data_IF_624512898582
#
_entry.id   IF_624512898582
#
_cell.length_a   1.000
_cell.length_b   1.000
_cell.length_c   1.000
_cell.angle_alpha   90.00
_cell.angle_beta   90.00
_cell.angle_gamma   90.00
#
_symmetry.space_group_name_H-M   'P 1'
#
loop_
_entity.id
_entity.type
_entity.pdbx_description
1 polymer ?
#
# COMPACT_ATOMS: atom_id res chain seq x y z
N UNK A 1 -8.10 2.37 -30.01
CA UNK A 1 -9.27 1.48 -29.17
C UNK A 1 -8.61 0.73 -28.49
N UNK A 2 -8.22 1.00 -27.39
CA UNK A 2 -7.52 0.37 -26.33
C UNK A 2 -8.58 -0.22 -25.71
N UNK A 3 -8.09 -1.86 -25.81
CA UNK A 3 -9.36 -2.56 -25.78
C UNK A 3 -9.64 -2.93 -23.82
N UNK A 4 -10.81 -2.71 -23.55
CA UNK A 4 -10.98 -2.16 -21.78
C UNK A 4 -10.46 -3.57 -21.29
N UNK A 5 -10.53 -4.83 -22.59
CA UNK A 5 -10.42 -5.86 -21.34
C UNK A 5 -9.06 -5.85 -20.57
N UNK A 6 -7.84 -5.61 -21.41
CA UNK A 6 -6.76 -5.96 -20.97
C UNK A 6 -6.70 -4.50 -19.58
N UNK A 7 -7.11 -4.18 -19.19
CA UNK A 7 -6.84 -3.04 -17.92
C UNK A 7 -6.69 -3.80 -16.38
N UNK A 8 -7.29 -4.95 -16.69
CA UNK A 8 -7.42 -5.87 -15.18
C UNK A 8 -6.25 -7.42 -15.89
N UNK A 9 -5.84 -7.08 -16.78
CA UNK A 9 -4.77 -8.26 -16.90
C UNK A 9 -3.18 -7.65 -16.98
N UNK A 10 -2.72 -7.43 -15.65
CA UNK A 10 -1.57 -6.46 -15.43
C UNK A 10 -0.35 -6.66 -16.15
N UNK A 11 -0.25 -8.37 -16.99
CA UNK A 11 1.26 -8.59 -17.37
C UNK A 11 2.60 -7.33 -18.13
N UNK A 12 1.78 -6.83 -19.17
CA UNK A 12 2.52 -5.33 -20.41
C UNK A 12 2.92 -4.29 -18.90
N UNK A 13 1.58 -3.86 -18.72
CA UNK A 13 1.56 -2.71 -17.99
C UNK A 13 2.65 -2.88 -15.99
N UNK A 14 2.54 -3.97 -15.46
CA UNK A 14 3.25 -4.02 -14.33
C UNK A 14 4.76 -4.70 -14.59
N UNK A 15 4.93 -5.20 -15.82
CA UNK A 15 6.06 -4.97 -16.43
C UNK A 15 6.89 -3.87 -16.82
N UNK A 16 6.48 -3.34 -17.37
CA UNK A 16 6.47 -1.91 -17.71
C UNK A 16 7.09 -1.24 -16.66
N UNK A 17 5.88 -1.18 -15.38
CA UNK A 17 6.34 0.11 -14.41
C UNK A 17 7.19 -0.41 -13.76
N UNK A 18 7.87 -2.22 -13.73
CA UNK A 18 8.83 -2.74 -12.62
C UNK A 18 10.35 -2.10 -13.32
N UNK A 19 10.34 -1.84 -15.18
CA UNK A 19 11.28 -1.74 -15.71
C UNK A 19 11.20 -0.02 -15.71
N UNK A 20 10.34 0.97 -15.58
CA UNK A 20 10.60 2.25 -15.23
C UNK A 20 10.99 2.37 -14.01
N UNK A 21 10.77 1.61 -12.89
CA UNK A 21 11.57 1.62 -11.39
C UNK A 21 12.96 1.59 -11.34
N UNK A 22 13.54 0.72 -12.44
CA UNK A 22 14.97 0.04 -12.50
C UNK A 22 15.36 1.50 -13.27
N UNK A 23 14.94 2.16 -14.40
CA UNK A 23 15.74 3.30 -14.97
C UNK A 23 16.15 4.57 -13.90
N UNK A 24 16.92 5.03 -14.33
CA UNK A 24 17.07 6.67 -13.97
C UNK A 24 17.00 7.56 -15.01
N UNK A 25 15.54 8.05 -14.92
CA UNK A 25 15.36 9.04 -15.90
C UNK A 25 15.24 10.52 -15.69
N UNK A 26 15.51 11.56 -16.25
CA UNK A 26 15.74 13.41 -16.14
C UNK A 26 13.89 13.32 -16.55
N UNK A 27 13.07 13.83 -15.45
CA UNK A 27 12.26 14.83 -16.10
C UNK A 27 12.52 15.56 -16.86
N UNK A 28 11.74 15.50 -17.86
CA UNK A 28 11.76 16.58 -18.97
C UNK A 28 10.87 17.50 -19.18
N UNK A 29 9.46 16.93 -18.95
CA UNK A 29 8.30 17.86 -19.33
C UNK A 29 7.79 18.27 -17.99
N UNK A 30 6.72 19.18 -17.99
CA UNK A 30 5.83 19.73 -16.73
C UNK A 30 4.14 19.18 -17.28
N UNK A 31 3.75 18.62 -15.71
CA UNK A 31 2.44 18.04 -16.21
C UNK A 31 1.92 19.33 -16.41
N UNK A 32 0.33 18.90 -17.24
CA UNK A 32 -0.17 19.96 -17.72
C UNK A 32 -1.16 20.55 -16.64
N UNK A 33 -1.56 21.74 -16.54
CA UNK A 33 -1.86 22.56 -15.82
C UNK A 33 -3.61 22.47 -15.74
N UNK A 34 -3.95 22.05 -16.80
CA UNK A 34 -5.69 21.77 -17.24
C UNK A 34 -6.06 20.12 -17.12
N UNK A 35 -7.22 20.03 -16.59
CA UNK A 35 -7.45 18.64 -16.66
C UNK A 35 -7.94 18.18 -18.19
N UNK A 36 -6.86 16.98 -18.69
CA UNK A 36 -7.16 16.56 -20.11
C UNK A 36 -8.70 15.96 -20.19
N UNK A 37 -9.00 16.70 -21.30
CA UNK A 37 -10.45 16.47 -22.16
C UNK A 37 -10.58 14.51 -22.85
N UNK A 38 -9.49 13.79 -22.85
CA UNK A 38 -9.13 12.65 -23.07
C UNK A 38 -8.20 12.26 -22.63
N UNK A 39 -8.48 10.63 -21.62
CA UNK A 39 -7.63 9.99 -21.02
C UNK A 39 -6.07 9.43 -22.21
N UNK A 40 -5.11 9.26 -21.92
CA UNK A 40 -4.19 8.98 -22.84
C UNK A 40 -3.83 7.36 -23.01
N UNK A 41 -4.44 6.53 -22.11
CA UNK A 41 -4.40 5.61 -21.97
C UNK A 41 -3.33 5.02 -20.70
N UNK A 42 -3.00 4.06 -20.12
CA UNK A 42 -2.58 3.68 -19.16
C UNK A 42 -0.91 3.27 -18.72
N UNK A 43 -0.31 3.10 -20.10
CA UNK A 43 1.09 3.06 -20.56
C UNK A 43 1.43 4.11 -20.56
N UNK A 44 1.10 4.94 -21.12
CA UNK A 44 1.55 6.52 -21.66
C UNK A 44 1.56 7.19 -20.15
N UNK A 45 0.17 6.67 -19.53
CA UNK A 45 0.39 7.71 -17.99
C UNK A 45 1.65 7.09 -17.34
N UNK A 46 1.94 5.49 -17.07
CA UNK A 46 3.42 5.89 -16.41
C UNK A 46 4.32 6.27 -17.04
N UNK A 47 4.78 6.49 -18.23
CA UNK A 47 5.81 6.98 -18.82
C UNK A 47 5.41 8.21 -18.74
N UNK A 48 4.49 9.21 -18.45
CA UNK A 48 4.62 10.51 -18.38
C UNK A 48 4.63 10.95 -16.53
N UNK A 49 4.12 9.78 -16.13
CA UNK A 49 4.28 10.01 -14.40
C UNK A 49 5.44 9.85 -13.48
N UNK A 50 5.72 8.27 -14.23
CA UNK A 50 6.74 7.81 -13.57
C UNK A 50 7.87 8.58 -13.84
N UNK A 51 8.74 8.82 -14.32
CA UNK A 51 9.61 9.74 -13.70
C UNK A 51 9.22 11.32 -12.98
N UNK A 52 8.50 11.89 -12.83
CA UNK A 52 8.39 12.72 -11.62
C UNK A 52 7.76 11.76 -10.14
N UNK A 53 7.02 10.78 -10.25
CA UNK A 53 6.96 10.33 -9.29
C UNK A 53 8.59 9.91 -8.45
N UNK A 54 8.71 8.93 -9.39
CA UNK A 54 10.84 8.23 -9.02
C UNK A 54 11.49 9.11 -8.44
N UNK A 55 11.58 9.78 -9.62
CA UNK A 55 12.79 10.59 -9.12
C UNK A 55 12.49 12.06 -9.13
N UNK A 56 11.28 12.43 -8.44
CA UNK A 56 10.79 13.75 -7.76
C UNK A 56 10.54 13.10 -5.83
N UNK A 57 10.80 11.59 -6.10
CA UNK A 57 10.49 11.60 -4.39
C UNK A 57 11.91 11.59 -3.97
N UNK A 58 12.30 11.57 -2.72
CA UNK A 58 13.40 11.75 -1.38
C UNK A 58 13.52 10.24 -1.41
N UNK A 59 14.61 9.97 -1.88
CA UNK A 59 15.52 8.18 -2.07
C UNK A 59 15.35 7.93 -0.46
N UNK A 60 14.53 7.78 -0.05
CA UNK A 60 14.45 6.87 1.04
C UNK A 60 14.30 5.27 1.21
N UNK A 61 14.32 4.72 0.20
CA UNK A 61 14.18 3.57 -0.36
C UNK A 61 15.81 3.04 -0.48
N UNK A 62 17.18 4.17 -0.54
CA UNK A 62 18.31 3.60 -0.78
C UNK A 62 18.58 3.43 1.23
N UNK A 63 19.37 2.04 1.20
CA UNK A 63 19.55 1.66 1.97
C UNK A 63 20.67 1.98 3.35
N UNK A 64 21.32 3.50 3.18
CA UNK A 64 21.83 4.64 3.47
C UNK A 64 21.02 5.74 4.06
N UNK A 65 20.13 5.38 3.54
CA UNK A 65 18.96 6.40 4.00
C UNK A 65 18.51 6.44 5.31
N UNK A 66 18.93 7.77 6.09
CA UNK A 66 18.97 8.46 7.39
C UNK A 66 17.72 8.98 7.93
N UNK A 67 16.64 9.09 7.98
CA UNK A 67 15.82 10.06 7.91
C UNK A 67 14.57 9.87 8.63
N UNK A 68 14.31 10.68 9.88
CA UNK A 68 13.65 10.51 10.65
C UNK A 68 13.04 9.20 11.06
N UNK A 69 11.60 8.76 11.02
CA UNK A 69 11.41 7.52 11.22
C UNK A 69 10.88 6.39 10.12
N UNK A 70 11.38 6.72 8.71
CA UNK A 70 11.10 5.81 7.39
C UNK A 70 12.14 4.92 6.84
N UNK A 71 12.43 4.06 7.63
CA UNK A 71 13.68 2.95 6.97
C UNK A 71 13.34 2.55 5.90
N UNK A 72 14.08 2.70 4.73
CA UNK A 72 14.02 1.45 3.88
C UNK A 72 12.90 0.58 3.99
N UNK A 73 12.02 0.20 3.33
CA UNK A 73 10.79 -1.08 3.49
C UNK A 73 11.54 -2.10 3.06
N UNK A 74 12.05 -3.33 3.71
CA UNK A 74 12.49 -4.76 3.05
C UNK A 74 11.14 -5.22 1.59
N UNK A 75 12.02 -5.76 0.08
CA UNK A 75 11.42 -6.09 -1.01
C UNK A 75 10.49 -7.43 -0.56
N UNK A 76 9.94 -7.80 0.41
CA UNK A 76 9.04 -8.43 0.59
C UNK A 76 7.61 -7.64 1.02
N UNK A 77 7.59 -6.46 1.57
CA UNK A 77 6.67 -5.69 1.75
C UNK A 77 6.51 -5.11 0.26
N UNK A 78 7.16 -5.13 -0.67
CA UNK A 78 6.48 -4.37 -1.84
C UNK A 78 5.73 -5.95 -2.74
N UNK A 79 6.50 -6.96 -2.37
CA UNK A 79 5.30 -8.41 -2.76
C UNK A 79 4.16 -8.08 -2.52
N UNK A 80 4.15 -8.08 -1.14
CA UNK A 80 2.53 -8.29 -0.50
C UNK A 80 2.07 -6.87 -0.78
N UNK A 81 2.32 -5.76 -1.04
CA UNK A 81 1.26 -4.81 -1.43
C UNK A 81 0.76 -5.08 -3.02
N UNK A 82 2.04 -5.68 -3.63
CA UNK A 82 1.42 -5.88 -5.02
C UNK A 82 0.17 -7.17 -4.94
N UNK A 83 0.43 -7.71 -4.14
CA UNK A 83 -0.67 -9.32 -4.22
C UNK A 83 -1.44 -8.66 -3.44
N UNK A 84 -1.95 -7.30 -2.54
CA UNK A 84 -2.87 -6.82 -1.59
C UNK A 84 -3.84 -6.23 -3.05
N UNK A 85 -2.71 -5.25 -3.75
CA UNK A 85 -3.77 -4.59 -4.44
C UNK A 85 -4.36 -5.43 -5.62
N UNK A 86 -3.70 -6.60 -6.19
CA UNK A 86 -4.37 -7.58 -7.43
C UNK A 86 -5.45 -8.11 -6.81
N UNK A 87 -5.49 -8.64 -5.34
CA UNK A 87 -6.26 -9.65 -4.66
C UNK A 87 -7.43 -8.65 -3.59
N UNK A 88 -7.50 -7.23 -3.60
CA UNK A 88 -8.20 -6.04 -3.23
C UNK A 88 -9.09 -6.73 -2.22
N UNK A 89 -8.92 -7.77 -1.18
CA UNK A 89 -9.32 -7.67 -0.35
C UNK A 89 -9.39 -7.39 1.21
N UNK A 90 -10.88 -7.19 1.83
CA UNK A 90 -10.54 -6.54 3.11
C UNK A 90 -11.21 -7.38 4.14
N UNK A 91 -10.94 -7.26 5.98
CA UNK A 91 -10.75 -8.16 6.43
C UNK A 91 -12.44 -7.94 6.97
N UNK A 92 -13.44 -7.34 6.36
CA UNK A 92 -14.93 -6.93 6.81
C UNK A 92 -15.57 -8.20 6.77
N UNK A 93 -15.50 -8.89 6.09
CA UNK A 93 -16.43 -10.39 5.98
C UNK A 93 -15.52 -11.88 5.87
N UNK A 94 -15.77 -12.82 6.16
CA UNK A 94 -14.91 -14.04 6.06
C UNK A 94 -14.90 -14.44 4.85
N UNK A 95 -15.75 -14.21 3.97
CA UNK A 95 -15.78 -14.96 2.95
C UNK A 95 -14.94 -13.78 1.44
N UNK A 96 -14.58 -12.99 2.13
CA UNK A 96 -13.93 -11.70 1.21
C UNK A 96 -12.48 -11.89 1.58
N UNK A 97 -12.42 -12.51 2.73
CA UNK A 97 -10.71 -12.45 3.07
C UNK A 97 -10.57 -13.50 3.82
N UNK A 98 -10.85 -14.93 3.70
CA UNK A 98 -10.65 -15.87 4.24
C UNK A 98 -8.84 -16.03 5.41
N UNK A 99 -8.02 -16.21 4.70
CA UNK A 99 -7.19 -16.54 5.10
C UNK A 99 -6.51 -15.13 5.93
N UNK A 100 -6.44 -14.02 5.61
CA UNK A 100 -6.09 -12.60 5.74
C UNK A 100 -6.83 -12.47 7.39
N UNK A 101 -8.08 -13.09 7.91
CA UNK A 101 -8.84 -13.20 9.13
C UNK A 101 -8.21 -13.93 10.17
N UNK A 102 -7.84 -15.26 9.51
CA UNK A 102 -6.88 -16.44 10.19
C UNK A 102 -5.42 -15.83 10.25
N UNK A 103 -4.99 -15.37 9.71
CA UNK A 103 -3.23 -14.51 9.56
C UNK A 103 -3.56 -13.80 10.47
N UNK A 104 -4.27 -12.74 10.67
CA UNK A 104 -4.65 -11.79 11.75
C UNK A 104 -4.77 -12.32 13.18
N UNK A 105 -5.74 -13.30 13.31
CA UNK A 105 -5.99 -13.57 14.56
C UNK A 105 -4.68 -14.06 14.81
N UNK A 106 -4.13 -15.06 14.07
CA UNK A 106 -2.51 -15.83 14.55
C UNK A 106 -1.60 -14.87 14.88
N UNK A 107 -1.36 -13.88 14.09
CA UNK A 107 -0.36 -12.97 14.13
C UNK A 107 -0.66 -12.12 15.81
N UNK A 108 -1.96 -11.89 16.23
CA UNK A 108 -2.62 -11.17 17.73
C UNK A 108 -2.00 -12.33 18.36
N UNK A 109 -2.79 -13.16 18.47
CA UNK A 109 -2.44 -14.21 19.77
C UNK A 109 -0.68 -14.55 19.89
N UNK A 110 -0.12 -14.74 18.41
CA UNK A 110 1.50 -14.54 19.23
C UNK A 110 1.75 -13.53 19.54
N UNK A 111 1.40 -12.11 19.58
CA UNK A 111 1.94 -10.68 19.76
C UNK A 111 1.23 -10.66 21.25
N UNK A 112 0.36 -11.02 21.52
CA UNK A 112 -0.61 -10.99 22.85
C UNK A 112 -0.05 -10.90 24.13
N UNK A 113 0.88 -12.19 24.52
CA UNK A 113 1.80 -12.47 25.38
C UNK A 113 2.93 -11.38 25.42
N UNK A 114 3.45 -11.51 24.55
CA UNK A 114 4.30 -10.14 24.74
C UNK A 114 3.85 -8.83 25.58
N UNK A 115 2.49 -8.97 25.52
CA UNK A 115 2.06 -7.46 26.51
C UNK A 115 1.40 -8.07 28.03
N UNK A 116 1.36 -9.18 28.03
CA UNK A 116 0.38 -9.61 29.31
C UNK A 116 -0.85 -9.23 29.13
N UNK A 117 -1.23 -9.93 27.66
CA UNK A 117 -2.50 -10.07 27.18
C UNK A 117 -2.78 -10.70 26.59
N UNK A 118 -4.68 -11.45 26.59
CA UNK A 118 -4.76 -12.78 26.24
C UNK A 118 -5.37 -12.62 24.52
N UNK A 119 -5.89 -11.09 24.22
CA UNK A 119 -5.55 -11.19 23.19
C UNK A 119 -5.72 -9.55 22.53
N UNK A 120 -6.35 -9.22 21.16
CA UNK A 120 -6.10 -7.68 20.71
C UNK A 120 -6.58 -6.95 19.79
N UNK A 121 -6.45 -6.40 18.68
CA UNK A 121 -6.74 -6.24 17.45
C UNK A 121 -5.94 -5.10 16.73
N UNK A 122 -5.54 -5.33 15.59
CA UNK A 122 -5.00 -4.60 14.77
C UNK A 122 -5.57 -3.59 14.09
N UNK A 123 -4.90 -2.23 14.59
CA UNK A 123 -5.57 -0.98 14.08
C UNK A 123 -4.21 -0.42 13.04
N UNK A 124 -4.99 0.59 11.97
CA UNK A 124 -3.58 0.87 11.29
C UNK A 124 -3.15 2.42 11.18
N UNK A 125 -2.97 2.15 12.34
CA UNK A 125 -2.56 3.41 13.53
C UNK A 125 -2.24 3.85 14.89
N UNK A 126 -1.44 4.90 15.74
CA UNK A 126 -1.70 4.83 16.64
C UNK A 126 -3.19 6.10 17.68
N UNK A 127 -3.38 6.41 16.38
CA UNK A 127 -4.65 7.13 16.90
C UNK A 127 -5.76 6.42 16.64
N UNK A 128 -6.04 5.34 15.76
CA UNK A 128 -7.04 4.50 15.67
C UNK A 128 -6.43 3.72 16.69
N UNK A 129 -6.12 2.91 17.28
CA UNK A 129 -5.58 2.05 18.25
C UNK A 129 -6.07 3.04 19.72
N UNK A 130 -5.50 4.41 19.92
CA UNK A 130 -5.80 5.16 20.73
C UNK A 130 -7.77 5.05 21.34
N UNK A 131 -8.15 5.24 19.78
CA UNK A 131 -9.35 5.48 19.97
C UNK A 131 -10.69 4.35 20.10
N UNK A 132 -9.67 3.13 19.68
CA UNK A 132 -10.52 2.15 19.71
C UNK A 132 -10.22 1.63 21.27
N UNK A 133 -9.22 1.78 22.15
CA UNK A 133 -8.86 1.51 23.41
C UNK A 133 -9.75 2.58 24.47
N UNK A 134 -10.38 3.41 24.42
CA UNK A 134 -10.91 4.33 24.64
C UNK A 134 -12.46 4.15 24.52
N UNK A 135 -12.35 3.93 23.25
CA UNK A 135 -14.14 3.12 23.15
C UNK A 135 -14.66 1.80 23.83
N UNK A 136 -14.10 1.18 23.70
CA UNK A 136 -13.61 -0.17 24.29
C UNK A 136 -13.89 -0.06 25.89
N UNK A 137 -13.06 0.85 26.64
CA UNK A 137 -13.20 0.97 28.01
C UNK A 137 -14.47 1.93 28.45
N UNK A 138 -14.98 3.00 27.51
CA UNK A 138 -16.17 3.18 27.57
C UNK A 138 -17.37 3.06 27.78
N UNK A 139 -17.63 1.41 26.62
CA UNK A 139 -18.47 0.50 26.49
C UNK A 139 -18.40 -0.41 27.53
N UNK A 140 -17.49 -0.77 28.19
CA UNK A 140 -17.47 -1.90 29.25
C UNK A 140 -17.63 -1.42 30.61
N UNK A 141 -17.34 -0.01 30.84
CA UNK A 141 -17.44 0.47 32.35
C UNK A 141 -19.02 1.34 31.89
N UNK A 142 -20.08 1.60 31.10
CA UNK A 142 -20.89 1.85 30.99
C UNK A 142 -21.31 3.96 31.29
N UNK A 143 -19.94 3.92 30.74
CA UNK A 143 -19.87 5.34 30.86
C UNK A 143 -20.76 6.15 29.59
#
# INVERSE_FOLDING_TARGET
MTDKKNSFLPNVGLEHAIDLLRQTSMVQENLPDEFPNLGIGELETLDLLGPHVLDGAARLDNPRAFAHMDPPTPWITWATSLWNARLNQNLLHPATAPFAIEAENKVINWLAPFYGMDGGHMCSGSTIANLTALWTARDTRGI
#
